data_IF_028440396801
#
_entry.id   IF_028440396801
#
_cell.length_a   1.000
_cell.length_b   1.000
_cell.length_c   1.000
_cell.angle_alpha   90.00
_cell.angle_beta   90.00
_cell.angle_gamma   90.00
#
_symmetry.space_group_name_H-M   'P 1'
#
loop_
_entity.id
_entity.type
_entity.pdbx_description
1 polymer ?
#
# COMPACT_ATOMS: atom_id res chain seq x y z
N UNK A 1 2.18 7.95 24.97
CA UNK A 1 1.89 8.94 26.10
C UNK A 1 2.70 10.05 26.43
N UNK A 2 3.50 10.50 26.49
CA UNK A 2 4.39 11.56 26.91
C UNK A 2 3.76 12.64 25.85
N UNK A 3 3.33 12.45 24.71
CA UNK A 3 2.96 13.42 23.58
C UNK A 3 1.41 13.99 23.80
N UNK A 4 0.83 12.86 24.24
CA UNK A 4 -0.77 13.11 24.08
C UNK A 4 -0.79 14.03 25.85
N UNK A 5 -0.61 13.57 26.93
CA UNK A 5 -0.34 14.43 28.27
C UNK A 5 -0.03 15.60 27.92
N UNK A 6 1.08 16.36 26.87
CA UNK A 6 1.22 17.59 27.06
C UNK A 6 0.46 18.44 26.14
N UNK A 7 0.03 17.65 24.87
CA UNK A 7 -0.75 18.61 24.04
C UNK A 7 -2.25 18.50 23.93
N UNK A 8 -2.78 17.32 24.95
CA UNK A 8 -4.20 17.01 24.65
C UNK A 8 -4.65 16.89 23.03
N UNK A 9 -6.31 16.78 23.46
CA UNK A 9 -6.85 16.27 22.30
C UNK A 9 -6.42 17.10 20.48
N UNK A 10 -5.18 18.39 20.81
CA UNK A 10 -5.28 19.20 20.25
C UNK A 10 -4.80 18.42 19.15
N UNK A 11 -3.41 17.36 19.78
CA UNK A 11 -2.64 16.82 18.63
C UNK A 11 -3.55 16.33 17.65
N UNK A 12 -4.80 15.70 18.10
CA UNK A 12 -5.79 15.00 16.96
C UNK A 12 -6.17 15.47 15.67
N UNK A 13 -6.04 17.03 15.79
CA UNK A 13 -6.85 17.98 14.64
C UNK A 13 -5.61 18.74 14.26
N UNK A 14 -4.10 18.40 14.61
CA UNK A 14 -3.03 18.43 13.83
C UNK A 14 -2.18 17.50 13.12
N UNK A 15 -2.27 16.44 13.64
CA UNK A 15 -2.44 14.67 12.73
C UNK A 15 -3.34 14.16 12.12
N UNK A 16 -4.79 14.77 12.08
CA UNK A 16 -5.63 14.24 10.94
C UNK A 16 -5.59 14.75 9.93
N UNK A 17 -4.78 15.77 9.11
CA UNK A 17 -4.60 16.15 7.74
C UNK A 17 -3.31 15.01 7.34
N UNK A 18 -2.44 14.60 8.00
CA UNK A 18 -1.30 13.72 8.09
C UNK A 18 -1.90 12.68 7.54
N UNK A 19 -3.17 11.93 8.43
CA UNK A 19 -3.46 10.60 8.11
C UNK A 19 -4.34 10.90 7.01
N UNK A 20 -4.75 12.18 6.83
CA UNK A 20 -6.11 11.81 5.77
C UNK A 20 -5.27 11.82 4.07
N UNK A 21 -3.79 12.66 4.55
CA UNK A 21 -3.07 13.15 3.15
C UNK A 21 -2.73 11.35 3.05
N UNK A 22 -2.04 10.63 3.97
CA UNK A 22 -1.78 9.02 3.68
C UNK A 22 -2.52 8.30 3.10
N UNK A 23 -3.57 8.35 3.51
CA UNK A 23 -4.99 7.26 3.51
C UNK A 23 -5.10 8.01 1.72
N UNK A 24 -5.70 8.99 1.76
CA UNK A 24 -5.29 9.71 -0.09
C UNK A 24 -4.90 8.97 -0.91
N UNK A 25 -3.11 9.16 -0.33
CA UNK A 25 -2.39 8.80 -1.06
C UNK A 25 -1.85 7.27 -1.76
N UNK A 26 -2.31 6.25 -0.74
CA UNK A 26 -2.50 5.14 -0.62
C UNK A 26 -3.83 4.42 -1.50
N UNK A 27 -4.87 5.55 -1.33
CA UNK A 27 -6.37 5.08 -2.10
C UNK A 27 -5.95 5.84 -3.84
N UNK A 28 -5.44 6.82 -3.88
CA UNK A 28 -4.80 7.14 -5.52
C UNK A 28 -3.91 6.31 -6.03
N UNK A 29 -2.79 5.36 -5.37
CA UNK A 29 -1.64 4.32 -6.15
C UNK A 29 -3.12 3.12 -6.42
N UNK A 30 -3.83 3.00 -5.63
CA UNK A 30 -4.56 1.54 -5.69
C UNK A 30 -5.49 1.63 -6.19
N UNK A 31 -6.06 2.53 -6.54
CA UNK A 31 -7.54 2.89 -7.62
C UNK A 31 -6.90 4.05 -9.04
N UNK A 32 -5.77 4.55 -9.24
CA UNK A 32 -5.69 5.65 -10.20
C UNK A 32 -4.36 4.64 -10.94
N UNK A 33 -3.12 4.49 -9.69
CA UNK A 33 -1.66 4.16 -10.81
C UNK A 33 -1.55 2.75 -11.15
N UNK A 34 -2.23 1.45 -10.20
CA UNK A 34 -2.66 0.20 -10.57
C UNK A 34 -3.12 -0.07 -11.67
N UNK A 35 -4.47 0.56 -11.84
CA UNK A 35 -5.55 0.62 -12.86
C UNK A 35 -4.75 0.68 -14.38
N UNK A 36 -4.57 2.49 -14.16
CA UNK A 36 -3.77 2.91 -15.18
C UNK A 36 -2.80 2.53 -15.56
N UNK A 37 -1.60 1.63 -15.31
CA UNK A 37 -0.54 0.58 -15.26
C UNK A 37 -1.22 -0.68 -15.91
N UNK A 38 -1.83 -0.95 -15.37
CA UNK A 38 -2.19 -2.64 -15.80
C UNK A 38 -3.20 -2.42 -17.04
N UNK A 39 -3.73 -1.20 -17.50
CA UNK A 39 -4.25 -0.75 -18.75
C UNK A 39 -3.57 -0.75 -19.63
N UNK A 40 -2.73 0.18 -19.33
CA UNK A 40 -1.57 0.44 -20.24
C UNK A 40 -0.40 -0.81 -20.89
N UNK A 41 0.00 -1.19 -19.79
CA UNK A 41 0.95 -2.54 -20.32
C UNK A 41 0.90 -3.78 -20.12
N UNK A 42 -0.17 -4.16 -19.21
CA UNK A 42 -0.64 -5.22 -18.87
C UNK A 42 -1.86 -5.98 -19.97
N UNK A 43 -2.52 -4.68 -20.33
CA UNK A 43 -4.13 -5.15 -21.51
C UNK A 43 -4.96 -5.84 -21.27
N UNK A 44 -4.78 -5.92 -19.54
CA UNK A 44 -5.86 -7.22 -18.58
C UNK A 44 -6.87 -6.37 -18.09
N UNK A 45 -7.81 -7.26 -17.89
CA UNK A 45 -8.90 -6.72 -17.30
C UNK A 45 -8.53 -6.10 -15.94
N UNK A 46 -8.41 -4.90 -15.25
CA UNK A 46 -8.45 -4.49 -13.60
C UNK A 46 -9.54 -5.97 -12.61
N UNK A 47 -10.58 -5.15 -12.92
CA UNK A 47 -11.68 -5.95 -12.26
C UNK A 47 -11.55 -7.25 -11.80
N UNK A 48 -10.92 -8.46 -12.84
CA UNK A 48 -11.18 -9.64 -12.57
C UNK A 48 -9.89 -9.98 -12.05
N UNK A 49 -8.34 -9.31 -12.05
CA UNK A 49 -7.21 -9.25 -11.02
C UNK A 49 -7.35 -8.61 -9.99
N UNK A 50 -8.41 -7.70 -9.59
CA UNK A 50 -8.94 -7.23 -8.11
C UNK A 50 -9.42 -8.05 -7.09
N UNK A 51 -10.62 -8.88 -8.33
CA UNK A 51 -11.68 -9.60 -7.58
C UNK A 51 -10.71 -11.11 -7.24
N UNK A 52 -9.41 -11.55 -7.85
CA UNK A 52 -8.54 -12.77 -7.72
C UNK A 52 -8.01 -12.14 -6.79
N UNK A 53 -7.53 -11.28 -6.29
CA UNK A 53 -6.18 -10.85 -5.62
C UNK A 53 -7.07 -10.24 -4.02
N UNK A 54 -8.45 -10.20 -4.03
CA UNK A 54 -8.62 -9.21 -2.76
C UNK A 54 -8.70 -9.80 -1.58
N UNK A 55 -8.70 -11.24 -1.50
CA UNK A 55 -8.33 -12.10 -0.18
C UNK A 55 -7.36 -11.67 0.24
N UNK A 56 -6.00 -11.61 -0.72
CA UNK A 56 -4.53 -11.51 -0.12
C UNK A 56 -4.62 -9.94 0.23
N UNK A 57 -5.41 -9.10 -0.40
CA UNK A 57 -5.23 -7.70 -0.04
C UNK A 57 -5.65 -7.66 1.84
N UNK A 58 -7.17 -8.34 1.82
CA UNK A 58 -7.80 -8.42 3.06
C UNK A 58 -6.97 -8.97 4.13
N UNK A 59 -5.93 -10.00 3.68
CA UNK A 59 -5.48 -10.51 4.84
C UNK A 59 -3.54 -9.46 5.21
N UNK A 60 -3.19 -9.11 3.86
CA UNK A 60 -2.20 -7.98 3.67
C UNK A 60 -2.97 -6.77 4.95
N UNK A 61 -3.76 -6.00 4.87
CA UNK A 61 -4.21 -5.30 5.71
C UNK A 61 -4.24 -5.92 7.02
N UNK A 62 -4.85 -6.64 7.38
CA UNK A 62 -5.38 -7.28 9.04
C UNK A 62 -3.64 -7.70 9.55
N UNK A 63 -2.82 -8.15 8.58
CA UNK A 63 -1.39 -8.68 8.98
C UNK A 63 -0.05 -7.66 9.23
N UNK A 64 -0.87 -6.27 8.41
CA UNK A 64 0.31 -5.42 8.15
C UNK A 64 1.64 -6.02 7.78
N UNK A 65 1.92 -6.91 6.96
CA UNK A 65 3.01 -7.72 6.74
C UNK A 65 3.47 -7.95 5.54
N UNK A 66 4.35 -7.30 4.56
CA UNK A 66 4.27 -8.13 2.96
C UNK A 66 4.42 -9.46 3.23
N UNK A 67 5.74 -9.63 4.00
CA UNK A 67 5.90 -11.35 4.18
C UNK A 67 5.19 -12.21 4.58
N UNK A 68 4.32 -11.51 5.56
CA UNK A 68 3.26 -12.49 5.92
C UNK A 68 2.17 -13.25 4.81
N UNK A 69 1.85 -12.30 3.72
CA UNK A 69 0.98 -12.20 3.21
C UNK A 69 1.23 -13.41 1.88
N UNK A 70 2.84 -13.06 1.67
CA UNK A 70 3.38 -13.61 0.13
C UNK A 70 2.67 -15.30 0.25
N UNK A 71 2.34 -16.29 0.65
CA UNK A 71 2.10 -17.18 0.51
C UNK A 71 0.35 -17.44 -0.06
N UNK A 72 -0.23 -16.27 0.57
CA UNK A 72 -1.48 -16.07 0.41
C UNK A 72 -1.83 -15.59 -0.98
N UNK A 73 -0.89 -14.46 -1.63
CA UNK A 73 -0.46 -13.94 -2.44
C UNK A 73 -0.14 -14.91 -3.66
N UNK A 74 0.56 -15.82 -3.70
CA UNK A 74 1.07 -16.75 -4.74
C UNK A 74 -0.40 -17.58 -5.20
N UNK A 75 -0.78 -17.67 -4.22
CA UNK A 75 -2.59 -19.17 -4.31
C UNK A 75 -3.01 -18.36 -4.89
N UNK A 76 -3.58 -16.94 -4.41
CA UNK A 76 -4.62 -16.02 -5.34
C UNK A 76 -4.17 -16.15 -6.65
N UNK A 77 -2.63 -15.50 -6.70
CA UNK A 77 -2.87 -15.55 -8.23
C UNK A 77 -2.08 -16.81 -9.63
N UNK A 78 -1.94 -18.20 -8.46
CA UNK A 78 -1.75 -19.52 -9.29
C UNK A 78 -3.54 -20.11 -9.89
N UNK A 79 -4.16 -19.59 -8.41
CA UNK A 79 -5.87 -20.38 -8.66
C UNK A 79 -6.50 -19.69 -9.23
N UNK A 80 -6.66 -18.61 -8.96
CA UNK A 80 -7.76 -17.02 -8.89
C UNK A 80 -7.11 -16.45 -10.18
N UNK A 81 -6.32 -16.15 -10.54
CA UNK A 81 -5.59 -15.16 -11.77
C UNK A 81 -5.44 -16.13 -12.74
N UNK A 82 -4.67 -17.47 -12.54
CA UNK A 82 -4.53 -18.43 -13.86
C UNK A 82 -2.78 -18.07 -14.09
N UNK A 83 -1.64 -17.23 -13.42
CA UNK A 83 -0.96 -17.21 -13.21
C UNK A 83 0.35 -18.39 -13.37
N UNK A 84 1.00 -18.51 -14.62
CA UNK A 84 1.69 -19.64 -14.33
C UNK A 84 2.94 -19.67 -12.92
N UNK A 85 2.66 -20.77 -12.11
CA UNK A 85 3.30 -20.39 -10.57
C UNK A 85 4.88 -20.69 -10.99
N UNK A 86 5.32 -20.74 -11.59
CA UNK A 86 6.98 -20.14 -12.09
C UNK A 86 7.09 -18.58 -12.48
N UNK A 87 6.05 -18.11 -12.63
CA UNK A 87 5.94 -16.69 -13.04
C UNK A 87 5.94 -16.01 -11.49
N UNK A 88 4.87 -16.72 -10.86
CA UNK A 88 4.34 -16.41 -9.48
C UNK A 88 5.45 -16.41 -8.51
N UNK A 89 6.15 -17.39 -8.35
CA UNK A 89 7.26 -17.70 -7.25
C UNK A 89 8.33 -17.43 -7.33
N UNK A 90 8.77 -16.55 -8.40
CA UNK A 90 10.06 -15.75 -8.80
C UNK A 90 9.71 -14.27 -8.88
N UNK A 91 8.92 -13.83 -9.35
CA UNK A 91 8.17 -12.58 -9.69
C UNK A 91 7.72 -11.73 -8.30
N UNK A 92 6.79 -12.51 -7.47
CA UNK A 92 5.95 -12.05 -6.00
C UNK A 92 7.19 -12.19 -5.07
N UNK A 93 8.10 -12.98 -4.54
CA UNK A 93 9.06 -12.54 -3.66
C UNK A 93 10.09 -11.46 -3.88
N UNK A 94 10.51 -11.46 -5.35
CA UNK A 94 11.25 -10.14 -5.87
C UNK A 94 10.75 -8.77 -5.59
N UNK A 95 9.35 -8.87 -5.43
CA UNK A 95 8.67 -8.06 -5.91
C UNK A 95 8.62 -7.04 -4.22
N UNK A 96 8.54 -8.51 -3.13
CA UNK A 96 8.23 -7.99 -2.47
C UNK A 96 9.51 -6.93 -1.10
N UNK A 97 10.73 -6.93 -1.79
CA UNK A 97 11.93 -6.77 -1.19
C UNK A 97 12.35 -5.23 -1.99
N UNK A 98 11.71 -5.40 -3.03
CA UNK A 98 11.98 -4.26 -4.20
C UNK A 98 10.70 -3.42 -3.92
N UNK A 99 9.39 -3.72 -4.33
CA UNK A 99 8.22 -2.86 -4.34
C UNK A 99 7.87 -2.26 -2.91
N UNK A 100 8.12 -1.26 -2.53
CA UNK A 100 7.95 -0.83 -1.37
C UNK A 100 6.82 0.60 -1.76
N UNK A 101 6.22 1.08 -2.52
CA UNK A 101 5.43 2.01 -2.76
C UNK A 101 4.77 2.51 -1.60
N UNK A 102 4.22 1.64 -0.99
CA UNK A 102 3.02 2.37 0.02
C UNK A 102 3.90 3.38 1.47
N UNK A 103 4.94 2.37 1.43
CA UNK A 103 5.97 2.97 2.39
C UNK A 103 6.59 4.10 1.99
N UNK A 104 7.12 4.67 0.58
CA UNK A 104 7.47 5.72 -0.51
C UNK A 104 6.39 6.61 0.37
N UNK A 105 5.59 6.24 -0.04
CA UNK A 105 4.25 7.34 0.21
C UNK A 105 4.02 7.76 1.30
N UNK A 106 4.22 6.54 2.59
CA UNK A 106 4.26 7.11 3.82
C UNK A 106 5.65 8.11 4.59
N UNK A 107 6.87 7.56 3.89
CA UNK A 107 7.96 8.71 3.72
C UNK A 107 8.25 10.00 3.49
N UNK A 108 7.34 9.84 2.28
CA UNK A 108 7.63 11.07 1.75
C UNK A 108 6.39 12.20 2.48
N UNK A 109 5.19 11.60 2.76
CA UNK A 109 4.43 12.37 3.39
C UNK A 109 4.90 13.19 4.57
N UNK A 110 5.36 11.88 5.80
CA UNK A 110 6.18 12.12 6.72
C UNK A 110 7.43 13.25 6.98
N UNK A 111 8.14 12.66 5.92
CA UNK A 111 8.89 14.03 5.99
C UNK A 111 8.55 15.26 5.27
N UNK A 112 7.43 15.72 4.86
CA UNK A 112 7.02 16.96 4.40
C UNK A 112 5.62 17.56 5.68
N UNK A 113 5.20 16.61 6.26
CA UNK A 113 4.96 17.03 7.85
C UNK A 113 5.41 17.55 9.00
N UNK A 114 7.04 16.68 8.63
CA UNK A 114 8.21 16.99 9.78
C UNK A 114 8.45 18.54 9.10
N UNK A 115 8.73 18.48 8.04
CA UNK A 115 9.14 20.01 7.45
C UNK A 115 8.40 21.29 7.66
N UNK A 116 7.46 20.97 7.90
CA UNK A 116 5.97 22.04 8.00
C UNK A 116 5.59 22.09 9.36
N UNK A 117 6.28 21.28 10.17
CA UNK A 117 5.98 21.63 12.06
C UNK A 117 6.88 22.14 12.17
N UNK A 118 8.19 22.01 11.49
CA UNK A 118 9.38 23.22 11.53
C UNK A 118 10.24 24.26 11.27
N UNK A 119 8.75 24.41 10.74
CA UNK A 119 8.99 25.87 9.85
C UNK A 119 10.12 25.73 8.67
N UNK A 120 9.92 24.64 7.73
CA UNK A 120 11.15 24.79 7.01
C UNK A 120 10.37 24.41 5.74
N UNK A 121 10.57 25.12 4.89
CA UNK A 121 10.00 24.91 3.68
C UNK A 121 10.46 24.03 2.46
#
# INVERSE_FOLDING_TARGET
AFTVAKSGLKIFSELSPFIITVILGLAIQLFITYPVLLKVLGKISFTNLYKAIAEAMMVAFGTASSSATLPVTIACCERRAGISSKICSFVLPLGITMSKDGTAIFQTISILFIAHAYGVP
#
